data_IF_872574939742
#
_entry.id   IF_872574939742
#
_cell.length_a   1.000
_cell.length_b   1.000
_cell.length_c   1.000
_cell.angle_alpha   90.00
_cell.angle_beta   90.00
_cell.angle_gamma   90.00
#
_symmetry.space_group_name_H-M   'P 1'
#
loop_
_entity.id
_entity.type
_entity.pdbx_description
1 polymer ?
#
# COMPACT_ATOMS: atom_id res chain seq x y z
N UNK A 1 -52.96 7.10 -4.97
CA UNK A 1 -51.91 8.19 -4.71
C UNK A 1 -50.73 7.97 -4.53
N UNK A 2 -49.44 7.83 -5.29
CA UNK A 2 -48.30 7.60 -4.94
C UNK A 2 -47.43 8.40 -4.37
N UNK A 3 -46.85 8.20 -3.13
CA UNK A 3 -45.29 8.50 -3.50
C UNK A 3 -44.82 7.58 -2.55
N UNK A 4 -43.59 6.63 -3.11
CA UNK A 4 -42.86 5.85 -2.14
C UNK A 4 -41.36 5.95 -2.87
N UNK A 5 -40.74 7.16 -1.98
CA UNK A 5 -39.51 7.34 -1.71
C UNK A 5 -38.70 6.44 -1.91
N UNK A 6 -37.51 6.21 -3.70
CA UNK A 6 -36.92 5.21 -3.82
C UNK A 6 -35.66 5.65 -3.99
N UNK A 7 -34.95 5.56 -2.47
CA UNK A 7 -33.72 5.54 -2.55
C UNK A 7 -32.84 4.62 -2.80
N UNK A 8 -32.73 4.29 -3.59
CA UNK A 8 -31.58 3.33 -4.86
C UNK A 8 -30.45 3.29 -4.32
N UNK A 9 -30.07 1.86 -4.18
CA UNK A 9 -28.51 1.81 -2.81
C UNK A 9 -27.77 2.50 -4.36
N UNK A 10 -26.74 3.34 -3.75
CA UNK A 10 -25.71 3.47 -4.80
C UNK A 10 -24.46 2.58 -4.50
N UNK A 11 -24.64 1.54 -5.91
CA UNK A 11 -22.97 0.12 -5.71
C UNK A 11 -22.10 1.08 -5.97
N UNK A 12 -21.07 1.48 -4.96
CA UNK A 12 -20.07 1.99 -5.19
C UNK A 12 -18.77 0.34 -4.71
N UNK A 13 -18.98 0.28 -6.18
CA UNK A 13 -17.69 -1.48 -6.20
C UNK A 13 -16.59 -0.98 -5.83
N UNK A 14 -16.25 -0.61 -5.02
CA UNK A 14 -14.66 -0.70 -4.60
C UNK A 14 -14.12 -1.78 -4.05
N UNK A 15 -13.14 -2.52 -4.92
CA UNK A 15 -12.17 -3.54 -5.13
C UNK A 15 -11.19 -2.99 -3.87
N UNK A 16 -11.53 -3.74 -2.55
CA UNK A 16 -11.01 -3.84 -1.57
C UNK A 16 -9.52 -4.03 -1.45
N UNK A 17 -8.86 -3.11 -0.86
CA UNK A 17 -7.24 -2.94 -0.87
C UNK A 17 -7.19 -3.67 0.08
N UNK A 18 -6.33 -5.43 0.25
CA UNK A 18 -6.04 -6.24 1.23
C UNK A 18 -5.14 -5.51 1.99
N UNK A 19 -4.73 -6.05 3.31
CA UNK A 19 -3.21 -6.14 4.02
C UNK A 19 -2.24 -6.16 3.63
N UNK A 20 -2.35 -7.47 2.36
CA UNK A 20 -1.41 -8.14 2.42
C UNK A 20 -0.94 -7.54 1.12
N UNK A 21 -1.11 -6.03 0.37
CA UNK A 21 -0.96 -5.05 -0.98
C UNK A 21 0.00 -4.33 -0.16
N UNK A 22 -0.50 -4.02 1.35
CA UNK A 22 0.23 -2.69 1.91
C UNK A 22 1.69 -3.16 2.75
N UNK A 23 1.79 -4.22 3.38
CA UNK A 23 2.31 -4.68 4.31
C UNK A 23 3.77 -4.87 3.68
N UNK A 24 4.52 -4.41 4.80
CA UNK A 24 5.99 -4.69 4.87
C UNK A 24 6.47 -6.28 4.84
N UNK A 25 6.84 -7.42 3.86
CA UNK A 25 7.05 -8.95 4.11
C UNK A 25 8.11 -8.60 5.27
N UNK A 26 7.93 -10.29 6.39
CA UNK A 26 8.72 -10.47 6.55
C UNK A 26 8.81 -9.58 8.16
N UNK A 27 8.73 -10.40 9.10
CA UNK A 27 8.99 -10.16 10.99
C UNK A 27 10.47 -10.73 11.81
N UNK A 28 11.26 -9.90 12.18
CA UNK A 28 12.06 -9.88 13.21
C UNK A 28 11.57 -10.42 14.50
N UNK A 29 12.10 -11.63 14.61
CA UNK A 29 12.03 -12.04 16.32
C UNK A 29 12.93 -12.12 16.85
N UNK A 30 12.65 -11.74 18.02
CA UNK A 30 14.06 -12.05 18.91
C UNK A 30 13.36 -12.80 20.51
N UNK A 31 14.39 -12.80 21.20
CA UNK A 31 14.35 -13.44 22.33
C UNK A 31 14.23 -11.95 23.23
N UNK A 32 12.95 -12.43 24.61
CA UNK A 32 13.03 -11.51 25.40
C UNK A 32 14.06 -10.56 26.18
N UNK A 33 15.07 -12.06 26.80
CA UNK A 33 16.51 -11.75 27.21
C UNK A 33 17.28 -11.30 26.86
N UNK A 34 17.28 -10.73 25.49
CA UNK A 34 18.11 -9.79 24.72
C UNK A 34 18.61 -8.62 24.83
N UNK A 35 19.70 -7.74 25.26
CA UNK A 35 19.76 -6.50 25.51
C UNK A 35 19.14 -5.79 24.45
N UNK A 36 18.78 -4.30 25.24
CA UNK A 36 18.05 -3.56 24.45
C UNK A 36 19.29 -3.31 23.38
N UNK A 37 20.48 -2.56 23.25
CA UNK A 37 21.51 -2.80 22.52
C UNK A 37 21.36 -3.75 20.97
N UNK A 38 21.53 -4.72 21.44
CA UNK A 38 21.57 -6.00 21.02
C UNK A 38 20.32 -5.89 19.74
N UNK A 39 19.15 -5.85 20.38
CA UNK A 39 17.88 -5.21 19.67
C UNK A 39 17.53 -4.24 18.75
N UNK A 40 18.06 -3.23 19.27
CA UNK A 40 18.84 -1.54 18.38
C UNK A 40 19.74 -2.08 16.97
N UNK A 41 20.48 -2.81 17.61
CA UNK A 41 21.22 -3.13 16.30
C UNK A 41 20.78 -4.00 15.65
N UNK A 42 19.29 -4.70 15.69
CA UNK A 42 18.60 -5.85 14.37
C UNK A 42 17.95 -4.68 14.13
N UNK A 43 16.98 -3.90 14.68
CA UNK A 43 16.07 -3.05 13.96
C UNK A 43 17.20 -2.15 12.60
N UNK A 44 18.08 -1.29 12.99
CA UNK A 44 19.01 -0.62 12.29
C UNK A 44 19.39 -1.25 11.10
N UNK A 45 19.64 -2.76 10.88
CA UNK A 45 20.29 -3.84 10.47
C UNK A 45 19.54 -4.21 9.49
N UNK A 46 18.29 -4.75 10.01
CA UNK A 46 17.40 -5.31 9.43
C UNK A 46 16.13 -4.25 8.63
N UNK A 47 16.69 -3.09 8.97
CA UNK A 47 15.56 -2.39 8.33
C UNK A 47 14.32 -2.36 8.71
N UNK A 48 13.82 -2.60 9.61
CA UNK A 48 12.37 -2.68 10.28
C UNK A 48 12.11 -2.07 10.87
N UNK A 49 10.61 -1.87 10.79
CA UNK A 49 9.69 -0.49 12.07
C UNK A 49 9.68 -1.00 13.29
N UNK A 50 9.91 -2.34 13.48
CA UNK A 50 10.06 -2.69 14.72
C UNK A 50 10.25 -4.33 14.99
N UNK A 51 10.34 -5.12 16.39
CA UNK A 51 11.01 -6.03 16.58
C UNK A 51 9.79 -6.74 17.26
N UNK A 52 9.17 -7.97 17.15
CA UNK A 52 8.52 -8.90 17.69
C UNK A 52 9.15 -9.86 18.89
N UNK A 53 8.92 -9.55 20.02
CA UNK A 53 9.97 -9.95 20.62
C UNK A 53 8.76 -11.40 21.20
N UNK A 54 9.73 -12.16 21.64
CA UNK A 54 9.04 -13.78 22.02
C UNK A 54 9.94 -14.11 23.36
N UNK A 55 8.91 -13.55 24.47
CA UNK A 55 9.01 -13.85 25.94
C UNK A 55 9.07 -15.07 26.13
N UNK A 56 7.92 -15.50 26.46
CA UNK A 56 7.97 -16.95 26.41
C UNK A 56 7.16 -18.05 25.30
N UNK A 57 7.04 -19.41 25.48
CA UNK A 57 6.06 -20.09 24.17
C UNK A 57 4.74 -18.90 23.66
N UNK A 58 4.14 -18.69 24.62
CA UNK A 58 2.48 -18.06 23.95
C UNK A 58 2.54 -16.39 24.64
N UNK A 59 3.72 -16.02 24.84
CA UNK A 59 3.64 -14.64 24.98
C UNK A 59 4.62 -13.49 23.74
N UNK A 60 3.53 -12.71 23.66
CA UNK A 60 5.05 -12.03 22.31
C UNK A 60 4.33 -10.47 23.09
N UNK A 61 5.67 -9.58 22.58
CA UNK A 61 5.25 -8.44 22.79
C UNK A 61 6.24 -7.72 21.36
N UNK A 62 5.60 -6.19 21.53
CA UNK A 62 6.29 -5.42 20.51
C UNK A 62 7.50 -4.62 20.70
N UNK A 63 8.39 -4.16 20.32
CA UNK A 63 9.37 -3.22 20.87
C UNK A 63 9.63 -2.31 19.49
N UNK A 64 9.75 -1.15 19.53
CA UNK A 64 9.93 -0.23 18.59
C UNK A 64 10.82 1.00 19.01
N UNK A 65 11.70 1.35 17.90
CA UNK A 65 12.28 2.62 18.32
C UNK A 65 12.15 3.77 19.71
N UNK A 66 10.93 4.02 19.35
CA UNK A 66 10.16 4.38 20.38
C UNK A 66 10.36 4.19 21.99
N UNK A 67 9.83 2.89 22.08
CA UNK A 67 9.95 2.82 23.26
C UNK A 67 11.59 1.99 23.69
N UNK A 68 12.60 2.54 22.90
CA UNK A 68 14.02 2.73 23.59
C UNK A 68 14.15 3.96 23.78
N UNK A 69 13.58 5.36 23.39
CA UNK A 69 14.02 6.18 23.53
C UNK A 69 13.01 6.78 24.79
N UNK A 70 11.98 6.15 24.73
CA UNK A 70 10.80 6.85 26.10
C UNK A 70 11.19 5.78 27.28
N UNK A 71 11.89 4.62 27.39
CA UNK A 71 11.64 3.81 28.59
C UNK A 71 13.34 3.82 28.62
N UNK A 72 14.12 3.77 28.20
CA UNK A 72 15.74 3.37 27.75
C UNK A 72 16.52 4.56 28.32
N UNK A 73 16.34 5.92 27.05
CA UNK A 73 16.79 6.89 26.92
C UNK A 73 16.72 8.32 27.65
N UNK A 74 15.47 8.46 27.94
CA UNK A 74 14.46 9.27 28.74
C UNK A 74 14.88 9.10 29.93
N UNK A 75 15.04 7.68 30.46
CA UNK A 75 14.98 7.24 31.87
C UNK A 75 16.69 7.62 32.21
N UNK A 76 17.48 7.76 31.54
CA UNK A 76 18.65 7.45 31.75
C UNK A 76 19.64 6.31 32.14
N UNK A 77 18.93 5.24 31.72
CA UNK A 77 19.05 3.79 31.49
C UNK A 77 20.07 3.21 30.76
N UNK A 78 21.10 2.08 31.08
CA UNK A 78 21.80 1.63 30.42
C UNK A 78 21.37 0.28 29.35
N UNK A 79 21.61 0.64 28.13
CA UNK A 79 20.64 -0.40 27.13
C UNK A 79 21.17 -1.54 27.28
N UNK A 80 22.84 -2.02 27.25
CA UNK A 80 23.33 -2.90 28.04
C UNK A 80 22.78 -3.85 28.82
N UNK A 81 22.89 -3.46 29.92
CA UNK A 81 21.75 -3.71 31.21
C UNK A 81 20.26 -3.72 31.29
N UNK A 82 19.66 -3.73 30.29
CA UNK A 82 18.38 -3.87 30.15
C UNK A 82 18.24 -4.78 28.62
N UNK A 83 16.90 -5.87 29.52
CA UNK A 83 16.51 -6.73 28.27
C UNK A 83 15.56 -6.55 27.99
N UNK A 84 15.40 -6.50 26.85
CA UNK A 84 14.06 -6.31 25.60
C UNK A 84 12.82 -6.30 26.33
N UNK A 85 12.64 -7.65 27.16
CA UNK A 85 11.40 -7.79 27.76
C UNK A 85 10.95 -6.89 28.88
N UNK A 86 11.80 -5.96 29.15
CA UNK A 86 11.19 -5.08 30.33
C UNK A 86 10.83 -3.74 29.50
N UNK A 87 10.92 -3.33 28.01
CA UNK A 87 10.57 -2.42 27.55
C UNK A 87 9.38 -2.98 26.73
N UNK A 88 9.39 -4.27 26.00
CA UNK A 88 8.14 -4.55 24.84
C UNK A 88 6.67 -3.77 25.35
N UNK A 89 6.01 -3.58 24.47
CA UNK A 89 4.54 -3.20 24.79
C UNK A 89 4.00 -3.96 24.48
N UNK A 90 2.85 -4.32 25.05
CA UNK A 90 1.74 -5.49 25.15
C UNK A 90 0.18 -4.91 25.19
N UNK A 91 -0.97 -5.55 24.93
CA UNK A 91 -0.80 -6.87 24.23
C UNK A 91 -0.46 -6.04 22.43
N UNK A 92 0.29 -6.99 22.15
CA UNK A 92 0.47 -7.17 20.35
C UNK A 92 -1.03 -7.66 19.34
N UNK A 93 -1.09 -6.53 18.69
CA UNK A 93 -2.07 -6.32 17.85
C UNK A 93 -1.56 -6.82 16.46
N UNK A 94 -2.19 -8.13 15.97
CA UNK A 94 -2.63 -8.98 15.20
C UNK A 94 -3.07 -8.76 13.96
N UNK A 95 -3.31 -8.71 12.69
CA UNK A 95 -3.91 -8.80 11.65
C UNK A 95 -3.70 -10.05 10.34
N UNK A 96 -4.83 -10.47 10.26
CA UNK A 96 -4.53 -11.60 8.92
C UNK A 96 -4.32 -10.76 7.59
N UNK A 97 -3.57 -11.44 6.80
CA UNK A 97 -3.20 -10.94 5.47
C UNK A 97 -3.87 -10.48 4.26
N UNK A 98 -5.41 -11.55 4.21
CA UNK A 98 -6.77 -11.27 4.05
C UNK A 98 -7.52 -10.14 4.45
N UNK A 99 -7.02 -9.44 5.41
CA UNK A 99 -8.25 -8.52 5.62
C UNK A 99 -8.09 -7.44 4.99
N UNK A 100 -9.29 -6.36 5.00
CA UNK A 100 -9.37 -5.07 4.33
C UNK A 100 -8.62 -4.20 5.48
N UNK A 101 -8.13 -3.39 4.61
CA UNK A 101 -7.48 -2.27 4.84
C UNK A 101 -8.06 -1.17 5.59
N UNK A 102 -9.32 -1.27 5.83
CA UNK A 102 -9.84 -0.29 6.37
C UNK A 102 -10.16 -1.27 8.24
N UNK A 103 -10.16 -2.14 7.82
CA UNK A 103 -10.38 -3.25 8.96
C UNK A 103 -8.94 -2.62 10.25
N UNK A 104 -7.68 -3.02 8.99
CA UNK A 104 -6.67 -2.57 9.73
C UNK A 104 -6.59 -1.17 10.27
N UNK A 105 -7.39 -0.35 9.40
CA UNK A 105 -7.06 1.34 9.94
C UNK A 105 -8.22 1.32 11.46
N UNK A 106 -9.40 0.60 11.50
CA UNK A 106 -10.16 0.57 12.48
C UNK A 106 -9.82 -0.19 13.69
N UNK A 107 -8.80 -1.30 13.55
CA UNK A 107 -7.65 -1.85 14.24
C UNK A 107 -6.65 -0.93 15.17
N UNK A 108 -6.08 -0.26 14.30
CA UNK A 108 -4.85 0.52 14.78
C UNK A 108 -5.41 2.03 15.51
N UNK A 109 -7.02 2.49 15.52
CA UNK A 109 -7.62 3.49 15.81
C UNK A 109 -7.95 3.27 17.31
N UNK A 110 -8.77 1.72 17.31
CA UNK A 110 -9.31 1.44 18.37
C UNK A 110 -8.30 0.94 19.28
N UNK A 111 -7.73 0.18 19.04
CA UNK A 111 -6.63 -0.05 20.25
C UNK A 111 -5.11 0.97 20.31
N UNK A 112 -5.13 2.08 19.27
CA UNK A 112 -4.14 3.54 19.50
C UNK A 112 -2.59 2.66 19.59
N UNK A 113 -2.68 1.60 18.61
CA UNK A 113 -1.04 1.11 18.61
C UNK A 113 -1.17 1.37 16.95
N UNK A 114 0.39 2.15 16.43
CA UNK A 114 0.42 2.97 14.83
C UNK A 114 1.01 1.34 13.95
N UNK A 115 1.29 -0.09 14.79
CA UNK A 115 1.36 -0.92 13.74
C UNK A 115 1.05 -2.38 14.20
N UNK A 116 1.01 -2.94 13.46
CA UNK A 116 0.01 -4.30 13.25
C UNK A 116 0.86 -5.37 12.54
N UNK A 117 0.86 -6.63 13.30
CA UNK A 117 1.66 -7.61 12.86
C UNK A 117 0.86 -8.47 12.10
N UNK A 118 1.05 -9.04 11.38
CA UNK A 118 0.63 -9.08 9.75
C UNK A 118 1.02 -10.95 9.69
N UNK A 119 -0.54 -11.57 10.02
CA UNK A 119 -0.21 -13.01 9.89
C UNK A 119 -0.86 -13.92 8.83
N UNK A 120 -0.82 -14.85 8.35
CA UNK A 120 -1.01 -16.15 7.96
C UNK A 120 -1.52 -17.10 8.54
N UNK A 121 -1.95 -17.86 8.63
CA UNK A 121 -2.62 -18.60 9.20
C UNK A 121 -1.90 -18.76 10.23
N UNK A 122 -2.16 -17.83 11.49
CA UNK A 122 -1.54 -17.31 12.19
C UNK A 122 -0.03 -17.36 12.75
N UNK A 123 0.56 -17.56 11.31
CA UNK A 123 1.86 -17.14 11.69
C UNK A 123 2.60 -15.89 10.94
N UNK A 124 3.31 -14.98 11.87
CA UNK A 124 3.66 -13.66 11.57
C UNK A 124 4.50 -13.81 10.44
N UNK A 125 3.91 -13.04 9.38
CA UNK A 125 4.37 -12.93 7.69
C UNK A 125 4.84 -11.17 7.74
N UNK A 126 4.00 -10.74 8.51
CA UNK A 126 4.79 -9.04 7.65
C UNK A 126 4.55 -8.11 8.66
N UNK A 127 4.60 -6.80 8.41
CA UNK A 127 4.70 -5.91 9.47
C UNK A 127 3.57 -4.23 8.59
N UNK A 128 2.10 -3.91 9.09
CA UNK A 128 1.54 -3.05 8.55
C UNK A 128 1.83 -1.90 9.56
N UNK A 129 2.01 -0.81 9.14
CA UNK A 129 2.46 0.68 9.89
C UNK A 129 1.00 1.56 9.66
N UNK A 130 0.75 2.71 10.65
CA UNK A 130 -0.16 3.84 10.69
C UNK A 130 0.44 4.34 8.78
N UNK A 131 1.91 4.19 8.97
CA UNK A 131 2.53 4.95 7.84
C UNK A 131 1.65 4.37 5.96
N UNK A 132 1.74 3.11 6.39
CA UNK A 132 1.15 2.40 5.00
C UNK A 132 -0.34 2.43 5.26
N UNK A 133 -1.13 2.79 6.25
CA UNK A 133 -2.77 3.73 6.07
C UNK A 133 -2.35 4.46 4.94
N UNK A 134 -1.45 5.55 5.43
CA UNK A 134 -1.44 6.97 4.78
C UNK A 134 -0.79 6.80 3.09
N UNK A 135 -0.11 5.63 3.05
CA UNK A 135 0.50 5.59 2.08
C UNK A 135 0.32 4.33 0.90
N UNK A 136 -1.19 3.85 2.26
CA UNK A 136 -2.11 3.16 1.03
C UNK A 136 -2.81 3.78 0.29
N UNK A 137 -2.85 3.30 -0.73
CA UNK A 137 -3.26 3.99 -2.78
C UNK A 137 -4.25 4.88 -2.45
N UNK A 138 -3.82 6.50 -1.65
CA UNK A 138 -4.34 7.05 -2.16
C UNK A 138 -3.44 7.57 -3.43
N UNK A 139 -4.45 7.12 -4.69
CA UNK A 139 -4.27 7.60 -6.03
C UNK A 139 -4.52 9.18 -6.19
N UNK A 140 -3.48 9.64 -6.48
CA UNK A 140 -3.60 11.24 -6.40
C UNK A 140 -4.04 11.49 -7.97
N UNK A 141 -5.25 12.06 -7.52
CA UNK A 141 -6.02 12.40 -8.58
C UNK A 141 -4.84 13.38 -9.62
N UNK A 142 -4.71 13.05 -10.81
CA UNK A 142 -3.68 13.36 -11.90
C UNK A 142 -4.08 13.66 -13.61
N UNK A 143 -3.49 14.12 -14.32
CA UNK A 143 -3.29 14.01 -15.74
C UNK A 143 -2.14 13.66 -16.28
N UNK A 144 -1.17 13.07 -16.11
CA UNK A 144 -0.28 12.95 -16.76
C UNK A 144 -0.50 11.76 -17.94
N UNK A 145 0.08 12.36 -19.09
CA UNK A 145 0.54 11.83 -20.35
C UNK A 145 1.61 10.78 -20.59
N UNK A 146 0.77 9.16 -20.80
CA UNK A 146 1.82 8.65 -20.62
C UNK A 146 1.90 7.68 -21.92
N UNK A 147 2.18 6.65 -21.96
CA UNK A 147 2.60 5.54 -22.97
C UNK A 147 2.63 4.18 -22.79
N UNK A 148 1.80 3.54 -22.96
CA UNK A 148 1.12 1.81 -22.80
C UNK A 148 2.04 0.98 -23.60
N UNK A 149 3.10 -0.08 -23.67
CA UNK A 149 3.54 -0.68 -24.75
C UNK A 149 3.47 -2.14 -24.45
N UNK A 150 2.42 -3.15 -25.02
CA UNK A 150 2.15 -4.40 -24.91
C UNK A 150 3.18 -5.03 -24.76
N UNK A 151 3.42 -5.73 -23.76
CA UNK A 151 4.68 -6.77 -23.69
C UNK A 151 4.32 -8.49 -24.13
N UNK A 152 2.96 -8.49 -23.55
CA UNK A 152 2.61 -9.89 -24.52
C UNK A 152 1.44 -10.01 -25.34
N UNK A 153 1.14 -10.82 -26.14
CA UNK A 153 -0.02 -10.73 -27.17
C UNK A 153 -0.03 -10.37 -28.78
N UNK A 154 -1.35 -10.96 -29.15
CA UNK A 154 -1.23 -10.56 -30.70
C UNK A 154 -1.22 -8.56 -30.97
N UNK A 155 -0.75 -8.00 -30.19
CA UNK A 155 -1.03 -6.26 -30.11
C UNK A 155 0.28 -6.39 -29.83
N UNK A 156 0.83 -7.41 -29.65
CA UNK A 156 2.90 -6.85 -29.11
C UNK A 156 3.56 -5.43 -29.95
N UNK A 157 4.08 -4.65 -29.64
CA UNK A 157 4.71 -3.42 -29.84
C UNK A 157 3.38 -1.94 -30.36
N UNK A 158 2.19 -2.36 -29.72
CA UNK A 158 1.45 -1.45 -30.15
C UNK A 158 1.63 -0.57 -28.73
N UNK A 159 1.91 0.90 -28.97
CA UNK A 159 1.98 1.80 -28.47
C UNK A 159 0.79 2.66 -28.15
N UNK A 160 0.01 2.58 -27.13
CA UNK A 160 -1.17 3.65 -27.10
C UNK A 160 -0.98 4.91 -25.88
N UNK A 161 -1.30 5.80 -26.25
CA UNK A 161 -1.12 7.11 -25.76
C UNK A 161 -2.15 6.95 -24.87
N UNK A 162 -1.95 7.59 -23.36
CA UNK A 162 -2.68 7.54 -22.45
C UNK A 162 -2.69 8.50 -21.04
N UNK A 163 -3.86 8.73 -20.40
CA UNK A 163 -3.63 9.67 -19.45
C UNK A 163 -3.94 9.01 -18.00
N UNK A 164 -3.07 9.20 -17.30
CA UNK A 164 -2.57 8.21 -15.90
C UNK A 164 -3.97 9.20 -14.85
N UNK A 165 -4.93 8.79 -15.10
CA UNK A 165 -5.99 9.43 -14.11
C UNK A 165 -5.65 9.48 -12.47
N UNK A 166 -4.99 8.89 -12.33
CA UNK A 166 -4.85 7.99 -10.81
C UNK A 166 -3.17 7.44 -10.23
N UNK A 167 -2.16 7.65 -9.94
CA UNK A 167 -1.14 7.50 -9.59
C UNK A 167 -0.79 7.19 -8.10
N UNK A 168 -0.02 6.09 -7.88
CA UNK A 168 0.46 5.35 -6.53
C UNK A 168 1.86 4.38 -6.83
N UNK A 169 2.42 4.34 -5.52
CA UNK A 169 3.34 3.55 -5.78
C UNK A 169 3.77 1.81 -6.03
N UNK A 170 2.34 1.36 -5.76
CA UNK A 170 1.94 0.26 -6.07
C UNK A 170 0.94 -0.20 -7.48
N UNK A 171 0.51 1.02 -7.89
CA UNK A 171 -0.06 1.15 -9.35
C UNK A 171 -0.67 2.40 -9.67
N UNK A 172 -1.33 2.42 -11.72
CA UNK A 172 -2.04 3.35 -11.61
C UNK A 172 -3.17 3.21 -12.96
N UNK A 173 -4.17 4.01 -12.14
CA UNK A 173 -5.74 4.44 -13.26
C UNK A 173 -5.57 5.06 -14.18
N UNK A 174 -5.48 4.48 -15.14
CA UNK A 174 -5.29 5.07 -16.78
C UNK A 174 -6.57 4.86 -17.68
N UNK A 175 -6.79 6.15 -18.05
CA UNK A 175 -7.65 6.37 -19.29
C UNK A 175 -7.46 5.79 -20.51
N UNK A 176 -7.98 4.80 -21.14
CA UNK A 176 -7.28 4.84 -22.80
C UNK A 176 -8.67 4.24 -23.29
N UNK A 177 -8.57 4.82 -24.80
CA UNK A 177 -9.64 4.31 -26.04
C UNK A 177 -9.24 2.81 -26.55
N UNK A 178 -8.39 2.35 -26.52
CA UNK A 178 -7.95 0.92 -26.91
C UNK A 178 -8.42 -0.04 -25.87
N UNK A 179 -8.95 -1.07 -26.05
CA UNK A 179 -9.45 -2.52 -25.74
C UNK A 179 -8.20 -3.11 -24.62
N UNK A 180 -7.53 -3.79 -23.89
CA UNK A 180 -6.61 -3.99 -23.63
C UNK A 180 -7.38 -5.20 -22.45
N UNK A 181 -6.82 -6.73 -23.21
CA UNK A 181 -7.12 -7.29 -22.02
C UNK A 181 -6.84 -7.88 -20.40
N UNK A 182 -7.50 -8.04 -19.34
CA UNK A 182 -7.34 -8.22 -18.46
C UNK A 182 -5.81 -9.29 -18.07
N UNK A 183 -5.13 -9.39 -17.21
CA UNK A 183 -4.03 -10.23 -18.02
C UNK A 183 -2.56 -10.03 -18.01
N UNK A 184 -2.68 -8.65 -19.06
CA UNK A 184 -1.66 -8.44 -20.06
C UNK A 184 -0.76 -7.44 -19.49
N UNK A 185 0.89 -8.27 -19.58
CA UNK A 185 1.82 -7.67 -19.07
C UNK A 185 1.71 -6.20 -19.81
N UNK A 186 2.04 -5.26 -19.33
CA UNK A 186 2.66 -3.67 -20.14
C UNK A 186 3.94 -2.70 -19.64
N UNK A 187 4.23 -1.98 -20.16
CA UNK A 187 5.28 -1.07 -20.13
C UNK A 187 4.65 0.17 -19.69
N UNK A 188 4.29 0.81 -18.73
CA UNK A 188 4.08 2.47 -18.49
C UNK A 188 5.13 3.37 -18.22
N UNK A 189 5.25 4.41 -19.54
CA UNK A 189 6.01 5.18 -19.82
C UNK A 189 5.08 6.69 -18.96
N UNK A 190 6.38 7.34 -18.44
CA UNK A 190 5.73 8.72 -17.92
C UNK A 190 6.61 9.66 -17.36
N UNK A 191 6.60 10.91 -17.23
CA UNK A 191 6.92 11.73 -16.44
C UNK A 191 7.06 12.43 -15.41
N UNK A 192 7.20 12.49 -14.23
CA UNK A 192 6.51 12.64 -13.11
C UNK A 192 6.02 14.37 -12.91
N UNK A 193 7.60 14.75 -13.74
CA UNK A 193 7.68 16.72 -14.12
C UNK A 193 8.39 16.67 -15.47
N UNK A 194 8.62 17.48 -15.29
CA UNK A 194 9.67 18.17 -16.77
C UNK A 194 10.84 18.11 -16.41
N UNK A 195 11.11 18.34 -15.25
CA UNK A 195 12.11 18.41 -14.35
C UNK A 195 13.01 16.86 -13.91
N UNK A 196 11.99 16.02 -13.92
CA UNK A 196 12.68 14.86 -13.91
C UNK A 196 12.76 13.61 -15.02
N UNK A 197 13.47 12.34 -15.25
CA UNK A 197 13.68 11.85 -15.56
C UNK A 197 12.56 10.84 -15.96
N UNK A 198 12.74 10.49 -17.09
CA UNK A 198 11.09 9.50 -17.51
C UNK A 198 11.26 8.26 -16.82
N UNK A 199 9.96 7.51 -15.85
CA UNK A 199 10.31 6.41 -15.72
C UNK A 199 9.03 5.50 -16.89
N UNK A 200 9.74 4.39 -16.78
CA UNK A 200 9.50 3.18 -17.27
C UNK A 200 9.05 1.83 -16.91
N UNK A 201 8.42 1.76 -16.32
CA UNK A 201 7.55 0.65 -15.21
C UNK A 201 6.79 -0.53 -15.83
N UNK A 202 7.12 -2.01 -15.27
CA UNK A 202 6.40 -2.94 -15.58
C UNK A 202 5.31 -3.08 -14.95
N UNK A 203 4.05 -3.57 -15.40
CA UNK A 203 2.93 -3.77 -14.90
C UNK A 203 1.96 -4.98 -15.60
N UNK A 204 0.88 -5.34 -14.77
CA UNK A 204 0.10 -6.02 -15.02
C UNK A 204 -1.60 -5.57 -15.36
N UNK A 205 -2.09 -5.59 -16.54
CA UNK A 205 -3.57 -5.17 -15.95
C UNK A 205 -4.28 -5.87 -15.30
N UNK A 206 -4.84 -5.78 -14.25
CA UNK A 206 -5.76 -6.02 -13.34
C UNK A 206 -7.25 -6.48 -13.81
N UNK A 207 -8.55 -5.52 -14.87
CA UNK A 207 -9.42 -5.55 -15.21
C UNK A 207 -9.99 -3.81 -15.83
N UNK A 208 -10.86 -4.56 -16.68
CA UNK A 208 -11.32 -3.46 -17.88
C UNK A 208 -12.74 -3.41 -16.64
N UNK A 209 -12.73 -1.86 -16.28
CA UNK A 209 -14.16 -1.14 -15.78
C UNK A 209 -14.82 -0.45 -16.57
N UNK A 210 -15.45 -1.32 -17.36
CA UNK A 210 -15.72 -1.08 -18.57
C UNK A 210 -16.88 -2.22 -19.66
N UNK A 211 -18.41 -2.33 -18.87
CA UNK A 211 -19.62 -2.84 -18.98
C UNK A 211 -19.67 -3.89 -19.81
N UNK A 212 -20.47 -5.08 -19.16
CA UNK A 212 -20.73 -6.49 -19.51
C UNK A 212 -21.45 -6.21 -20.76
N UNK A 213 -21.35 -7.32 -22.06
CA UNK A 213 -22.12 -7.19 -22.63
C UNK A 213 -23.48 -7.25 -23.01
N UNK A 214 -24.27 -6.32 -22.90
CA UNK A 214 -26.10 -6.32 -22.68
C UNK A 214 -26.30 -6.52 -24.29
N UNK A 215 -27.03 -7.96 -24.55
CA UNK A 215 -26.81 -8.92 -25.81
C UNK A 215 -28.21 -7.39 -26.30
N UNK A 216 -27.80 -7.37 -27.81
CA UNK A 216 -28.84 -6.78 -28.89
C UNK A 216 -29.11 -5.59 -28.81
N UNK A 217 -28.75 -4.62 -28.81
CA UNK A 217 -28.91 -3.84 -30.25
C UNK A 217 -27.96 -3.09 -31.05
N UNK A 218 -27.79 -2.61 -31.96
CA UNK A 218 -27.17 -1.99 -33.12
C UNK A 218 -27.26 -0.08 -32.73
N UNK A 219 -26.56 0.16 -32.16
CA UNK A 219 -25.83 1.63 -33.21
C UNK A 219 -24.92 2.40 -32.61
N UNK A 220 -23.94 3.38 -33.47
CA UNK A 220 -23.41 4.35 -32.91
C UNK A 220 -22.34 4.46 -31.94
N UNK A 221 -21.45 4.12 -32.31
CA UNK A 221 -19.70 4.38 -31.86
C UNK A 221 -19.11 6.00 -31.36
N UNK A 222 -19.62 6.30 -30.24
CA UNK A 222 -18.80 6.96 -29.47
C UNK A 222 -18.27 6.47 -28.27
N UNK A 223 -17.10 5.62 -28.50
CA UNK A 223 -16.95 4.85 -27.35
C UNK A 223 -15.59 5.88 -26.20
N UNK A 224 -16.81 5.43 -24.86
CA UNK A 224 -15.97 6.63 -24.02
C UNK A 224 -14.86 6.15 -23.64
N UNK A 225 -14.07 7.06 -22.81
CA UNK A 225 -12.50 6.52 -22.52
C UNK A 225 -13.09 5.35 -20.90
N UNK A 226 -12.14 4.25 -21.20
CA UNK A 226 -12.34 3.68 -20.30
C UNK A 226 -11.18 3.11 -19.53
N UNK A 227 -11.73 3.44 -18.43
CA UNK A 227 -10.37 3.16 -17.18
C UNK A 227 -9.88 1.62 -17.26
N UNK A 228 -8.61 1.76 -17.07
CA UNK A 228 -7.83 0.39 -16.84
C UNK A 228 -6.96 0.31 -15.39
N UNK A 229 -7.05 -0.39 -14.77
CA UNK A 229 -6.28 -0.62 -13.85
C UNK A 229 -4.77 -1.30 -14.12
N UNK A 230 -3.77 -0.92 -13.79
CA UNK A 230 -2.43 -1.37 -14.01
C UNK A 230 -1.76 -1.21 -12.65
N UNK A 231 -1.68 -3.23 -12.59
CA UNK A 231 -0.37 -2.65 -10.89
C UNK A 231 0.58 -2.93 -11.56
N UNK A 232 1.70 -2.06 -10.80
CA UNK A 232 3.25 -2.47 -11.10
C UNK A 232 3.91 -3.70 -10.18
N UNK A 233 4.97 -4.37 -11.14
CA UNK A 233 5.87 -5.35 -11.41
C UNK A 233 7.17 -4.65 -11.13
N UNK A 234 8.23 -5.83 -10.13
CA UNK A 234 9.35 -5.24 -10.71
C UNK A 234 9.71 -3.84 -10.37
N UNK A 235 9.25 -2.74 -9.24
CA UNK A 235 9.39 -1.64 -9.39
C UNK A 235 10.76 -1.07 -8.61
N UNK A 236 11.22 -0.63 -8.60
CA UNK A 236 12.79 -0.23 -8.03
C UNK A 236 12.60 0.56 -6.70
N UNK A 237 13.18 0.00 -5.77
CA UNK A 237 13.55 1.18 -4.83
C UNK A 237 13.59 2.79 -5.15
N UNK A 238 14.57 3.03 -5.56
CA UNK A 238 14.71 4.17 -6.40
C UNK A 238 13.23 4.84 -7.05
N UNK A 239 12.57 4.09 -8.05
CA UNK A 239 11.55 4.67 -8.70
C UNK A 239 10.39 4.84 -7.54
N UNK A 240 10.24 3.81 -6.99
CA UNK A 240 9.47 3.84 -5.85
C UNK A 240 9.93 4.55 -4.86
N UNK A 241 10.93 5.18 -4.16
CA UNK A 241 11.02 6.25 -3.40
C UNK A 241 9.92 7.95 -4.25
N UNK A 242 10.78 7.69 -5.88
CA UNK A 242 10.15 9.04 -6.64
C UNK A 242 8.55 9.29 -6.85
N UNK A 243 8.14 8.02 -6.82
CA UNK A 243 6.76 7.90 -6.73
C UNK A 243 6.07 8.76 -5.47
N UNK A 244 6.44 7.95 -4.67
CA UNK A 244 6.32 7.84 -2.67
C UNK A 244 6.67 9.69 -2.97
N UNK A 245 7.46 10.12 -3.07
CA UNK A 245 8.10 11.71 -2.99
C UNK A 245 7.23 12.69 -3.78
N UNK A 246 6.52 12.46 -5.13
CA UNK A 246 5.32 12.93 -5.92
C UNK A 246 4.28 13.05 -5.68
N UNK A 247 3.78 11.73 -4.72
CA UNK A 247 2.43 11.55 -4.39
C UNK A 247 2.51 12.29 -3.09
N UNK A 248 3.15 12.21 -2.63
CA UNK A 248 3.36 12.85 -0.89
C UNK A 248 3.23 14.69 -1.33
N UNK A 249 4.41 15.47 -2.60
CA UNK A 249 3.99 16.62 -2.60
C UNK A 249 2.65 17.27 -2.84
N UNK A 250 2.19 16.41 -4.05
CA UNK A 250 0.69 16.50 -4.40
C UNK A 250 -0.71 16.17 -3.49
N UNK A 251 -0.06 15.90 -2.35
CA UNK A 251 -1.49 15.67 -1.51
C UNK A 251 -1.67 17.02 -0.92
N UNK A 252 -2.91 17.52 -0.90
CA UNK A 252 -3.04 18.82 0.31
C UNK A 252 -2.60 19.03 1.33
N UNK A 253 -1.63 20.20 1.21
CA UNK A 253 -1.24 20.49 2.50
C UNK A 253 -2.35 20.35 3.98
N UNK A 254 -2.06 20.06 4.97
CA UNK A 254 -3.16 20.10 5.92
C UNK A 254 -3.52 21.12 6.48
N UNK A 255 -4.17 22.04 6.32
CA UNK A 255 -4.30 23.40 6.90
C UNK A 255 -3.66 23.69 8.28
N UNK A 256 -2.80 24.95 7.98
CA UNK A 256 -2.15 25.59 8.66
C UNK A 256 -3.05 25.96 10.29
N UNK A 257 -3.06 25.91 11.05
CA UNK A 257 -3.33 26.48 12.63
C UNK A 257 -3.43 27.31 12.77
N UNK A 258 -4.48 28.74 12.20
CA UNK A 258 -4.65 29.88 12.74
C UNK A 258 -5.10 29.79 14.33
#
# INVERSE_FOLDING_TARGET
MADTDGQEPKATDHQTILVAHMMTPGVVQVPGDVSVTEAASLLERERMPCLLVKDTESRFGLMTPTDIVKKVVAQGLKPDDIEVRAIMTRPVQFIEYDRAMDEASALMMSSGTPILIVTKQNQPVGVLTARDLVLSPKRCSTSISATISILDGESMGREHQVAISQLSHAGASVESPALVLPGTKVLLSFCLSEMMSPLTIRGSILNNTGIEPISGATCSLTAAPRGIEIQFIDLSPADQSRIKAWVLAQLPKSFDPS
#
